data_IF_810868866427
#
_entry.id   IF_810868866427
#
_cell.length_a   1.000
_cell.length_b   1.000
_cell.length_c   1.000
_cell.angle_alpha   90.00
_cell.angle_beta   90.00
_cell.angle_gamma   90.00
#
_symmetry.space_group_name_H-M   'P 1'
#
loop_
_entity.id
_entity.type
_entity.pdbx_description
1 polymer ?
#
# COMPACT_ATOMS: atom_id res chain seq x y z
N UNK A 1 23.63 -0.43 -7.53
CA UNK A 1 23.57 1.14 -7.07
C UNK A 1 22.20 1.37 -8.63
N UNK A 2 21.12 1.94 -7.65
CA UNK A 2 19.76 2.22 -8.43
C UNK A 2 20.20 3.34 -9.18
N UNK A 3 19.94 3.56 -10.42
CA UNK A 3 20.07 4.79 -11.03
C UNK A 3 19.18 5.95 -10.29
N UNK A 4 18.16 5.44 -10.05
CA UNK A 4 17.26 6.89 -9.51
C UNK A 4 17.75 7.51 -7.91
N UNK A 5 18.22 6.99 -7.03
CA UNK A 5 18.75 6.96 -5.66
C UNK A 5 19.95 7.59 -6.09
N UNK A 6 20.91 7.44 -7.29
CA UNK A 6 21.97 7.70 -7.48
C UNK A 6 21.73 9.65 -8.14
N UNK A 7 20.68 9.73 -8.77
CA UNK A 7 20.65 10.90 -9.24
C UNK A 7 19.60 11.94 -8.38
N UNK A 8 18.91 11.41 -7.69
CA UNK A 8 17.67 12.50 -7.12
C UNK A 8 17.94 12.17 -5.48
N UNK A 9 18.47 11.25 -5.07
CA UNK A 9 19.68 10.90 -3.98
C UNK A 9 18.12 10.36 -2.70
N UNK A 10 18.88 9.93 -1.93
CA UNK A 10 18.19 8.74 -1.07
C UNK A 10 16.83 10.11 -0.01
N UNK A 11 16.85 11.30 0.39
CA UNK A 11 15.75 11.95 0.69
C UNK A 11 14.90 11.89 -0.01
N UNK A 12 14.37 12.61 -1.25
CA UNK A 12 13.65 12.59 -2.64
C UNK A 12 13.08 11.97 -2.85
N UNK A 13 14.15 10.20 -2.60
CA UNK A 13 13.46 9.25 -2.84
C UNK A 13 12.22 8.47 -1.97
N UNK A 14 12.70 8.67 -0.74
CA UNK A 14 11.92 8.36 0.71
C UNK A 14 10.55 9.26 0.56
N UNK A 15 10.75 11.10 -0.06
CA UNK A 15 9.46 11.63 -0.32
C UNK A 15 8.75 10.92 -1.26
N UNK A 16 9.20 10.58 -2.25
CA UNK A 16 8.48 10.00 -3.20
C UNK A 16 7.69 8.61 -2.81
N UNK A 17 8.05 7.29 -1.94
CA UNK A 17 7.97 6.47 -1.11
C UNK A 17 6.11 7.36 -0.31
N UNK A 18 6.71 8.33 0.47
CA UNK A 18 5.26 8.83 1.24
C UNK A 18 4.65 9.24 0.49
N UNK A 19 4.55 9.88 -0.57
CA UNK A 19 3.59 10.35 -1.41
C UNK A 19 2.92 9.61 -2.03
N UNK A 20 2.91 8.15 -2.48
CA UNK A 20 2.75 6.98 -3.18
C UNK A 20 1.83 6.31 -2.45
N UNK A 21 2.66 6.26 -1.03
CA UNK A 21 1.91 5.49 0.04
C UNK A 21 0.33 6.99 0.34
N UNK A 22 0.82 7.96 0.20
CA UNK A 22 -0.70 8.88 0.94
C UNK A 22 -1.90 8.44 -0.41
N UNK A 23 -1.28 8.45 -1.80
CA UNK A 23 -2.05 8.22 -2.75
C UNK A 23 -2.75 6.68 -2.99
N UNK A 24 -1.94 6.05 -2.26
CA UNK A 24 -2.84 4.48 -2.85
C UNK A 24 -3.68 4.48 -1.17
N UNK A 25 -3.14 5.03 0.11
CA UNK A 25 -4.38 5.46 0.94
C UNK A 25 -5.50 5.94 0.53
N UNK A 26 -5.44 7.31 -0.49
CA UNK A 26 -6.65 7.64 -1.06
C UNK A 26 -7.61 6.88 -2.29
N UNK A 27 -6.57 6.16 -2.75
CA UNK A 27 -7.47 5.47 -3.93
C UNK A 27 -8.16 4.31 -2.87
N UNK A 28 -7.47 3.14 -2.06
CA UNK A 28 -8.23 2.46 -1.26
C UNK A 28 -9.21 3.36 -0.48
N UNK A 29 -9.55 3.97 0.04
CA UNK A 29 -10.84 4.70 0.81
C UNK A 29 -11.48 4.71 -0.33
N UNK A 30 -11.21 5.16 -1.51
CA UNK A 30 -12.49 5.43 -2.94
C UNK A 30 -12.72 4.55 -2.87
N UNK A 31 -12.21 2.95 -3.17
CA UNK A 31 -12.96 2.01 -3.26
C UNK A 31 -13.52 1.99 -2.30
N UNK A 32 -13.23 1.68 -1.22
CA UNK A 32 -14.05 1.50 -0.49
C UNK A 32 -15.82 1.97 -0.03
N UNK A 33 -15.32 3.32 -0.35
CA UNK A 33 -16.72 4.25 -0.41
C UNK A 33 -17.72 3.83 -1.33
N UNK A 34 -17.05 3.42 -2.65
CA UNK A 34 -17.90 3.16 -4.04
C UNK A 34 -18.74 1.82 -3.21
N UNK A 35 -17.82 0.71 -2.81
CA UNK A 35 -18.10 -0.78 -2.11
C UNK A 35 -19.90 -0.61 -1.37
N UNK A 36 -19.37 1.02 -0.24
CA UNK A 36 -20.02 0.66 0.48
C UNK A 36 -21.72 1.71 0.33
N UNK A 37 -21.89 2.72 -1.26
CA UNK A 37 -22.30 2.90 -1.64
C UNK A 37 -23.21 4.00 -0.51
N UNK A 38 -22.74 4.63 0.40
CA UNK A 38 -23.17 5.71 1.02
C UNK A 38 -23.03 6.70 0.66
N UNK A 39 -22.16 7.37 -0.32
CA UNK A 39 -22.00 8.70 -0.75
C UNK A 39 -21.72 8.81 -2.21
N UNK A 40 -22.48 9.20 -2.88
CA UNK A 40 -22.27 9.12 -4.16
C UNK A 40 -21.29 9.48 -4.80
N UNK A 41 -20.31 9.13 -6.05
CA UNK A 41 -18.80 9.65 -6.18
C UNK A 41 -19.06 9.25 -7.63
N UNK A 42 -18.10 10.58 -7.89
CA UNK A 42 -18.34 10.73 -9.74
C UNK A 42 -17.71 9.80 -10.41
N UNK A 43 -16.75 8.71 -9.29
CA UNK A 43 -15.90 7.40 -10.39
C UNK A 43 -17.03 6.02 -10.20
N UNK A 44 -16.59 5.67 -11.18
CA UNK A 44 -17.23 4.18 -11.12
C UNK A 44 -16.51 2.79 -10.44
N UNK A 45 -16.86 1.22 -10.08
CA UNK A 45 -16.10 0.67 -9.27
C UNK A 45 -14.60 0.37 -10.04
N UNK A 46 -14.86 -0.05 -11.49
CA UNK A 46 -13.55 -0.48 -12.43
C UNK A 46 -13.00 0.88 -12.40
N UNK A 47 -12.87 2.03 -12.52
CA UNK A 47 -11.99 3.10 -12.54
C UNK A 47 -11.39 3.39 -10.76
N UNK A 48 -12.02 2.51 -9.50
CA UNK A 48 -11.44 2.99 -8.62
C UNK A 48 -10.59 1.77 -8.52
N UNK A 49 -10.76 0.69 -8.85
CA UNK A 49 -9.53 -0.46 -8.79
C UNK A 49 -8.60 -0.56 -9.77
N UNK A 50 -9.17 0.51 -11.15
CA UNK A 50 -7.89 1.01 -11.81
C UNK A 50 -6.95 1.42 -11.21
N UNK A 51 -7.05 2.80 -10.46
CA UNK A 51 -6.45 3.80 -9.92
C UNK A 51 -5.80 3.06 -8.46
N UNK A 52 -6.61 1.74 -7.77
CA UNK A 52 -6.20 1.33 -6.65
C UNK A 52 -4.31 0.49 -7.04
N UNK A 53 -4.59 -0.24 -8.07
CA UNK A 53 -3.97 -0.73 -9.01
C UNK A 53 -2.72 0.12 -9.04
N UNK A 54 -2.88 1.33 -9.76
CA UNK A 54 -1.55 1.94 -10.10
C UNK A 54 -1.08 2.53 -9.00
N UNK A 55 -1.58 2.77 -7.79
CA UNK A 55 -0.30 3.31 -6.83
C UNK A 55 -0.46 2.11 -5.88
N UNK A 56 -0.73 1.26 -5.99
CA UNK A 56 -0.12 0.27 -5.72
C UNK A 56 1.05 0.01 -6.58
N UNK A 57 1.31 0.04 -8.01
CA UNK A 57 2.67 -0.05 -8.26
C UNK A 57 3.29 0.58 -8.62
N UNK A 58 3.45 1.76 -7.97
CA UNK A 58 4.10 3.06 -7.85
C UNK A 58 4.53 3.28 -6.06
N UNK A 59 3.99 2.77 -5.27
CA UNK A 59 4.55 2.34 -3.90
C UNK A 59 5.56 1.30 -4.38
N UNK A 60 5.06 0.09 -4.69
CA UNK A 60 6.59 -1.28 -5.07
C UNK A 60 7.54 -0.71 -5.74
N UNK A 61 7.65 0.49 -7.08
CA UNK A 61 8.57 1.00 -7.47
C UNK A 61 9.45 1.74 -6.74
N UNK A 62 8.84 2.73 -5.72
CA UNK A 62 9.23 3.08 -4.96
C UNK A 62 10.63 1.90 -3.54
N UNK A 63 9.72 1.27 -3.42
CA UNK A 63 9.93 0.35 -2.59
C UNK A 63 11.25 -0.53 -2.98
N UNK A 64 11.11 -1.07 -4.11
CA UNK A 64 11.96 -1.79 -5.51
C UNK A 64 13.24 -0.32 -5.31
N UNK A 65 13.40 0.99 -5.31
CA UNK A 65 14.12 1.49 -5.80
C UNK A 65 15.09 1.74 -4.15
N UNK A 66 14.24 1.81 -3.04
CA UNK A 66 14.82 1.71 -1.95
C UNK A 66 15.51 0.37 -1.49
N UNK A 67 15.73 -0.63 -1.97
CA UNK A 67 16.05 -2.12 -1.48
C UNK A 67 18.25 -1.92 -1.73
N UNK A 68 18.24 -1.05 -2.86
CA UNK A 68 19.90 -0.75 -2.30
C UNK A 68 20.28 -0.17 -1.78
N UNK A 69 19.97 0.71 -0.86
CA UNK A 69 20.34 1.70 0.40
C UNK A 69 19.80 0.72 1.45
N UNK A 70 18.30 -0.01 1.75
CA UNK A 70 17.70 -0.65 2.19
C UNK A 70 16.94 -2.05 2.26
N UNK A 71 18.31 -2.82 2.14
CA UNK A 71 18.19 -4.40 1.51
C UNK A 71 16.76 -5.26 2.40
N UNK A 72 17.25 -4.72 3.85
CA UNK A 72 15.71 -5.60 4.18
C UNK A 72 14.80 -4.95 4.27
N UNK A 73 14.24 -4.32 2.94
CA UNK A 73 13.21 -3.61 3.17
C UNK A 73 11.66 -3.96 2.68
N UNK A 74 12.20 -5.18 1.31
CA UNK A 74 11.46 -6.21 0.66
C UNK A 74 11.66 -7.58 1.59
N UNK A 75 11.96 -7.90 2.76
CA UNK A 75 12.44 -8.82 3.29
C UNK A 75 11.13 -9.20 4.28
N UNK A 76 10.32 -8.73 4.20
CA UNK A 76 8.97 -8.26 5.28
C UNK A 76 8.49 -9.86 5.46
N UNK A 77 8.76 -10.92 4.99
CA UNK A 77 7.24 -12.18 4.88
C UNK A 77 7.18 -12.90 6.25
N UNK A 78 8.43 -12.65 6.94
CA UNK A 78 7.95 -13.29 8.74
C UNK A 78 7.25 -12.05 9.10
N UNK A 79 7.18 -10.42 9.43
CA UNK A 79 6.80 -9.66 9.71
C UNK A 79 5.37 -9.60 8.77
N UNK A 80 4.78 -10.15 8.07
CA UNK A 80 3.62 -10.06 7.03
C UNK A 80 2.86 -11.43 7.76
N UNK A 81 3.51 -12.33 7.67
CA UNK A 81 2.59 -13.42 8.20
C UNK A 81 2.47 -13.53 9.66
N UNK A 82 3.70 -12.97 10.91
CA UNK A 82 2.56 -12.75 11.80
C UNK A 82 1.72 -11.44 12.24
N UNK A 83 1.33 -10.75 10.99
CA UNK A 83 0.95 -9.85 11.08
C UNK A 83 -0.81 -10.61 10.57
N UNK A 84 -0.66 -11.56 9.72
CA UNK A 84 -1.77 -12.24 9.03
C UNK A 84 -2.62 -12.57 10.08
N UNK A 85 -1.40 -13.75 10.45
CA UNK A 85 -1.93 -14.64 12.10
C UNK A 85 -2.92 -13.57 13.13
N UNK A 86 -2.45 -12.32 13.58
CA UNK A 86 -2.87 -11.97 14.03
C UNK A 86 -4.19 -11.23 14.14
N UNK A 87 -4.40 -10.76 12.60
CA UNK A 87 -5.78 -11.25 12.34
C UNK A 87 -6.43 -11.50 12.60
N UNK A 88 -6.03 -12.49 11.94
CA UNK A 88 -7.27 -14.03 11.87
C UNK A 88 -7.28 -14.54 13.65
N UNK A 89 -6.42 -14.69 14.24
CA UNK A 89 -7.13 -14.72 15.79
C UNK A 89 -7.96 -13.83 16.07
N UNK A 90 -7.75 -12.70 15.93
CA UNK A 90 -8.90 -11.58 15.77
C UNK A 90 -10.10 -11.75 15.48
N UNK A 91 -10.59 -11.98 14.07
CA UNK A 91 -11.63 -12.43 13.50
C UNK A 91 -11.78 -14.08 14.14
N UNK A 92 -11.52 -14.63 14.48
CA UNK A 92 -11.77 -16.12 15.22
C UNK A 92 -12.63 -15.74 16.56
N UNK A 93 -12.24 -14.80 17.39
CA UNK A 93 -12.44 -14.31 18.57
C UNK A 93 -13.42 -13.81 18.27
N UNK A 94 -13.57 -12.71 17.79
CA UNK A 94 -15.31 -12.19 17.26
C UNK A 94 -16.55 -12.74 16.92
N UNK A 95 -15.87 -13.67 16.29
CA UNK A 95 -17.07 -14.97 15.65
C UNK A 95 -17.11 -15.77 16.90
N UNK A 96 -16.89 -16.23 17.78
CA UNK A 96 -16.82 -16.95 19.18
C UNK A 96 -17.50 -16.09 20.19
N UNK A 97 -17.46 -14.74 20.18
CA UNK A 97 -18.37 -13.68 21.33
C UNK A 97 -19.21 -13.01 20.94
N UNK A 98 -19.89 -12.78 19.30
CA UNK A 98 -20.51 -12.44 18.78
C UNK A 98 -21.89 -13.25 18.61
#
# INVERSE_FOLDING_TARGET
MNLIVSKIGLPATLEQLAEEAAELSKAALKLARVIRAENPTPVGYCQAVDSLLEETADVRNCLNVLVDAFPSLVNTEQAENEKLTRWLDRLEKADREG
#
